data_IF_531721030016
#
_entry.id   IF_531721030016
#
_cell.length_a   1.000
_cell.length_b   1.000
_cell.length_c   1.000
_cell.angle_alpha   90.00
_cell.angle_beta   90.00
_cell.angle_gamma   90.00
#
_symmetry.space_group_name_H-M   'P 1'
#
loop_
_entity.id
_entity.type
_entity.pdbx_description
1 polymer ?
#
# COMPACT_ATOMS: atom_id res chain seq x y z
N UNK A 1 1.26 -16.75 -11.95
CA UNK A 1 1.11 -14.96 -11.73
C UNK A 1 0.57 -14.99 -10.74
N UNK A 2 1.23 -14.20 -9.87
CA UNK A 2 0.49 -13.93 -8.02
C UNK A 2 -0.01 -12.06 -9.06
N UNK A 3 -1.38 -12.05 -8.25
CA UNK A 3 -1.98 -10.53 -8.02
C UNK A 3 -1.94 -10.23 -6.43
N UNK A 4 -1.62 -8.93 -6.60
CA UNK A 4 -1.03 -8.58 -5.24
C UNK A 4 -2.05 -7.42 -4.97
N UNK A 5 -2.89 -7.17 -4.21
CA UNK A 5 -3.99 -5.90 -3.79
C UNK A 5 -3.14 -5.02 -3.22
N UNK A 6 -2.91 -3.54 -2.87
CA UNK A 6 -2.30 -2.64 -2.00
C UNK A 6 -2.58 -1.50 -1.61
N UNK A 7 -3.00 -1.30 -0.20
CA UNK A 7 -4.15 -0.60 0.43
C UNK A 7 -2.93 0.78 1.29
N UNK A 8 -3.92 1.63 1.43
CA UNK A 8 -2.80 2.27 2.15
C UNK A 8 -3.98 3.30 3.18
N UNK A 9 -3.71 3.42 4.31
CA UNK A 9 -4.71 4.97 5.09
C UNK A 9 -5.60 5.26 4.53
N UNK A 10 -6.27 3.64 5.11
CA UNK A 10 -7.81 3.59 5.07
C UNK A 10 -8.78 4.61 6.03
N UNK A 11 -8.35 4.73 7.48
CA UNK A 11 -8.68 5.55 8.13
C UNK A 11 -10.07 5.46 8.80
N UNK A 12 -11.02 4.06 9.06
CA UNK A 12 -11.78 3.15 9.32
C UNK A 12 -12.76 3.19 8.30
N UNK A 13 -12.70 3.45 6.92
CA UNK A 13 -13.37 2.81 6.17
C UNK A 13 -13.19 1.69 5.09
N UNK A 14 -13.42 0.46 5.21
CA UNK A 14 -13.16 -0.37 3.86
C UNK A 14 -13.40 -0.61 3.51
N UNK A 15 -14.98 0.01 3.35
CA UNK A 15 -15.99 -0.31 1.95
C UNK A 15 -15.22 -0.38 0.30
N UNK A 16 -14.65 0.98 0.32
CA UNK A 16 -13.76 0.71 -1.32
C UNK A 16 -12.63 -1.19 -1.22
N UNK A 17 -12.41 -0.95 -0.42
CA UNK A 17 -11.57 -2.15 -0.56
C UNK A 17 -12.23 -3.33 0.00
N UNK A 18 -13.20 -3.60 0.32
CA UNK A 18 -14.56 -4.67 0.11
C UNK A 18 -14.65 -4.89 -1.70
N UNK A 19 -15.19 -3.59 -2.26
CA UNK A 19 -15.83 -3.84 -3.49
C UNK A 19 -14.82 -4.04 -4.77
N UNK A 20 -13.28 -3.18 -4.47
CA UNK A 20 -12.21 -3.67 -5.01
C UNK A 20 -11.72 -5.64 -5.05
N UNK A 21 -12.10 -5.91 -3.90
CA UNK A 21 -11.48 -7.36 -3.62
C UNK A 21 -12.30 -8.25 -4.28
N UNK A 22 -13.75 -8.17 -4.41
CA UNK A 22 -14.80 -8.98 -4.45
C UNK A 22 -14.73 -8.66 -5.98
N UNK A 23 -14.54 -7.68 -6.72
CA UNK A 23 -14.63 -7.60 -8.41
C UNK A 23 -12.58 -8.10 -8.51
N UNK A 24 -11.81 -7.95 -7.80
CA UNK A 24 -10.68 -8.62 -8.43
C UNK A 24 -10.75 -10.01 -8.34
N UNK A 25 -10.02 -10.59 -9.84
CA UNK A 25 -10.05 -12.44 -10.02
C UNK A 25 -8.63 -12.54 -9.36
N UNK A 26 -8.82 -13.41 -8.40
CA UNK A 26 -7.78 -14.48 -8.17
C UNK A 26 -6.99 -13.76 -7.16
N UNK A 27 -7.10 -12.91 -6.11
CA UNK A 27 -6.12 -12.18 -5.33
C UNK A 27 -5.49 -13.20 -4.81
N UNK A 28 -3.49 -12.88 -4.73
CA UNK A 28 -3.06 -13.38 -3.82
C UNK A 28 -2.66 -13.58 -2.61
N UNK A 29 -2.45 -12.34 -2.32
CA UNK A 29 -2.22 -11.33 -1.33
C UNK A 29 -2.58 -10.31 -0.80
N UNK A 30 -2.84 -9.26 0.00
CA UNK A 30 -3.44 -8.17 0.36
C UNK A 30 -1.90 -7.73 1.36
N UNK A 31 -1.77 -6.33 0.50
CA UNK A 31 -0.70 -5.40 1.66
C UNK A 31 -1.86 -4.31 1.84
N UNK A 32 -1.22 -4.27 3.30
CA UNK A 32 -1.92 -2.66 3.74
C UNK A 32 -0.94 -1.71 4.93
N UNK A 33 -0.49 -0.64 3.95
CA UNK A 33 0.32 -0.07 4.70
C UNK A 33 0.71 1.22 5.74
N UNK A 34 -0.45 0.71 6.60
CA UNK A 34 -0.86 1.08 8.09
C UNK A 34 -1.72 2.51 8.14
N UNK A 35 -2.00 2.99 9.11
CA UNK A 35 -3.17 3.63 9.29
C UNK A 35 -4.32 3.44 9.14
N UNK A 36 -4.92 2.63 10.79
CA UNK A 36 -5.85 1.61 11.24
C UNK A 36 -5.81 0.54 10.89
N UNK A 37 -5.43 -0.22 11.85
CA UNK A 37 -4.59 -1.54 11.87
C UNK A 37 -5.96 -2.37 11.76
N UNK A 38 -6.81 -2.30 12.73
CA UNK A 38 -8.16 -2.35 12.65
C UNK A 38 -8.94 -2.67 11.20
N UNK A 39 -8.45 -2.04 10.60
CA UNK A 39 -9.31 -2.10 9.60
C UNK A 39 -8.85 -3.36 8.66
N UNK A 40 -7.41 -3.79 8.89
CA UNK A 40 -7.10 -4.71 8.29
C UNK A 40 -7.03 -6.25 8.92
N UNK A 41 -7.19 -6.21 9.99
CA UNK A 41 -7.79 -7.05 10.87
C UNK A 41 -9.46 -7.58 10.42
N UNK A 42 -9.99 -6.30 10.29
CA UNK A 42 -11.42 -6.92 9.69
C UNK A 42 -11.16 -7.29 8.43
N UNK A 43 -10.86 -6.78 7.19
CA UNK A 43 -10.02 -7.78 6.08
C UNK A 43 -9.70 -9.14 6.46
N UNK A 44 -8.85 -9.49 6.97
CA UNK A 44 -8.34 -10.74 7.48
C UNK A 44 -9.82 -11.40 8.02
N UNK A 45 -10.50 -10.67 8.93
CA UNK A 45 -11.49 -12.05 9.35
C UNK A 45 -12.31 -11.71 8.06
N UNK A 46 -12.53 -10.84 7.39
CA UNK A 46 -13.78 -11.00 6.07
C UNK A 46 -13.33 -12.15 4.82
N UNK A 47 -12.24 -12.06 4.41
CA UNK A 47 -10.89 -12.94 3.86
C UNK A 47 -9.81 -13.89 4.75
N UNK A 48 -10.68 -14.77 5.18
CA UNK A 48 -9.24 -15.46 5.96
C UNK A 48 -8.27 -16.25 5.33
N UNK A 49 -9.14 -16.73 3.93
CA UNK A 49 -8.45 -17.15 2.59
C UNK A 49 -7.28 -16.79 1.64
N UNK A 50 -7.21 -15.41 2.10
CA UNK A 50 -6.38 -14.50 1.30
C UNK A 50 -5.21 -13.79 2.54
N UNK A 51 -3.75 -14.01 2.39
CA UNK A 51 -3.08 -13.35 3.15
C UNK A 51 -2.84 -12.25 3.56
N UNK A 52 -3.38 -11.47 4.54
CA UNK A 52 -2.95 -9.87 4.70
C UNK A 52 -2.17 -9.84 5.65
N UNK A 53 -0.74 -8.91 4.94
CA UNK A 53 0.05 -8.26 5.43
C UNK A 53 0.03 -6.57 5.86
N UNK A 54 0.23 -6.54 7.54
CA UNK A 54 -0.14 -4.95 7.56
C UNK A 54 0.68 -3.99 8.75
N UNK A 55 1.34 -3.26 8.42
CA UNK A 55 2.05 -2.48 9.05
C UNK A 55 1.42 -1.65 9.99
N UNK A 56 1.43 -1.09 10.83
CA UNK A 56 0.79 0.28 12.41
C UNK A 56 1.93 1.80 11.23
N UNK A 57 0.50 2.68 11.64
CA UNK A 57 0.75 3.92 11.29
C UNK A 57 0.92 4.95 12.22
N UNK A 58 0.96 6.32 12.00
CA UNK A 58 0.75 6.76 12.98
C UNK A 58 -0.20 7.08 13.91
N UNK A 59 -1.54 6.90 13.63
CA UNK A 59 -2.29 6.61 14.20
C UNK A 59 -2.81 5.42 14.97
N UNK A 60 -1.81 4.84 14.48
CA UNK A 60 -2.17 3.18 15.82
C UNK A 60 -1.53 2.67 16.65
N UNK A 61 -1.57 4.09 17.80
CA UNK A 61 -1.01 4.47 19.00
C UNK A 61 -0.93 3.12 19.89
N UNK A 62 -1.82 1.90 19.75
CA UNK A 62 -1.82 1.23 20.79
C UNK A 62 -1.88 0.00 20.01
N UNK A 63 -1.83 -0.45 18.60
CA UNK A 63 -1.02 -1.70 18.02
C UNK A 63 0.03 -2.10 18.37
N UNK A 64 0.28 -3.15 18.35
CA UNK A 64 1.17 -3.78 18.68
C UNK A 64 1.58 -4.84 17.20
N UNK A 65 0.93 -4.40 16.39
CA UNK A 65 1.93 -4.55 14.91
C UNK A 65 2.77 -3.97 14.46
N UNK A 66 3.90 -5.01 13.67
CA UNK A 66 4.92 -4.15 13.61
C UNK A 66 5.06 -2.77 12.85
N UNK A 67 5.96 -2.04 12.87
CA UNK A 67 6.06 -0.61 12.18
C UNK A 67 6.68 -1.23 10.70
N UNK A 68 6.90 -2.46 10.32
CA UNK A 68 7.98 -2.72 9.19
C UNK A 68 7.99 -3.84 8.82
N UNK A 69 7.72 -4.53 7.76
CA UNK A 69 7.82 -6.22 7.55
C UNK A 69 8.65 -6.70 6.61
N UNK A 70 9.50 -7.36 5.88
CA UNK A 70 9.75 -8.27 5.17
C UNK A 70 9.01 -9.32 4.23
N UNK A 71 8.09 -9.75 3.57
CA UNK A 71 7.38 -10.88 2.93
C UNK A 71 8.09 -10.87 1.67
N UNK A 72 8.48 -12.73 1.14
CA UNK A 72 8.76 -13.01 -0.25
C UNK A 72 7.62 -13.79 -0.98
N UNK A 73 7.35 -13.33 -1.91
CA UNK A 73 6.29 -14.09 -3.39
C UNK A 73 6.78 -14.42 -3.91
N UNK A 74 6.79 -15.40 -4.56
CA UNK A 74 7.60 -15.73 -6.08
C UNK A 74 8.74 -15.67 -6.17
N UNK A 75 9.64 -15.32 -5.44
CA UNK A 75 11.08 -14.79 -5.15
C UNK A 75 10.97 -13.56 -4.94
N UNK A 76 10.00 -12.55 -5.23
CA UNK A 76 10.02 -11.02 -5.06
C UNK A 76 10.23 -10.80 -3.73
N UNK A 77 11.47 -10.18 -3.12
CA UNK A 77 11.26 -9.37 -2.04
C UNK A 77 10.23 -7.93 -1.47
N UNK A 78 9.80 -7.91 -0.64
CA UNK A 78 8.73 -7.07 -0.55
C UNK A 78 9.08 -6.38 1.00
N UNK A 79 9.49 -5.31 1.07
CA UNK A 79 9.24 -4.27 2.37
C UNK A 79 8.30 -3.48 2.08
N UNK A 80 7.59 -3.83 3.78
CA UNK A 80 6.18 -2.75 3.79
C UNK A 80 6.76 -1.49 5.33
N UNK A 81 6.50 -0.69 5.18
CA UNK A 81 6.38 0.36 6.13
C UNK A 81 5.42 1.32 5.77
N UNK A 82 4.54 1.91 7.17
CA UNK A 82 3.77 3.35 7.02
C UNK A 82 4.87 4.51 6.69
N UNK A 83 5.96 4.87 6.57
CA UNK A 83 7.01 5.94 6.22
C UNK A 83 7.55 6.95 7.34
N UNK A 84 5.89 7.04 8.29
CA UNK A 84 6.12 8.14 9.28
C UNK A 84 7.26 8.03 9.88
N UNK A 85 8.19 6.95 10.53
CA UNK A 85 9.52 6.76 10.94
C UNK A 85 10.67 6.89 9.99
N UNK A 86 10.31 7.31 8.53
CA UNK A 86 11.34 7.49 8.10
C UNK A 86 10.82 8.74 6.88
N UNK A 87 10.15 9.85 7.95
CA UNK A 87 10.11 11.36 7.28
C UNK A 87 9.71 11.23 5.67
N UNK A 88 9.11 10.42 5.20
CA UNK A 88 8.82 10.24 3.81
C UNK A 88 7.56 12.11 3.51
N UNK A 89 6.83 12.34 4.38
CA UNK A 89 6.43 13.82 4.30
C UNK A 89 7.35 14.70 4.04
N UNK A 90 8.61 14.73 4.31
CA UNK A 90 9.49 15.96 4.20
C UNK A 90 10.66 15.56 3.79
N UNK A 91 10.66 14.66 2.97
CA UNK A 91 12.15 14.15 2.18
C UNK A 91 11.36 13.99 0.65
N UNK A 92 12.17 14.85 -0.41
CA UNK A 92 11.64 14.57 -1.64
C UNK A 92 11.77 12.84 -2.72
N UNK A 93 13.07 12.61 -1.60
CA UNK A 93 13.58 11.52 -2.63
C UNK A 93 13.75 10.20 -1.86
N UNK A 94 12.84 10.36 -0.87
CA UNK A 94 12.93 9.30 0.43
C UNK A 94 14.26 8.66 0.97
N UNK A 95 15.66 9.30 1.18
CA UNK A 95 16.69 8.87 1.33
C UNK A 95 16.53 7.75 2.48
N UNK A 96 15.65 8.81 3.68
CA UNK A 96 15.41 7.87 4.98
C UNK A 96 14.81 6.62 4.59
N UNK A 97 13.92 6.38 4.15
CA UNK A 97 12.89 5.64 3.40
C UNK A 97 13.98 4.22 3.06
N UNK A 98 14.74 5.08 1.77
CA UNK A 98 15.67 3.77 1.30
C UNK A 98 16.44 3.27 2.00
N UNK A 99 17.20 3.71 2.56
CA UNK A 99 18.18 3.69 3.87
C UNK A 99 17.52 2.80 4.74
N UNK A 100 16.74 3.12 5.56
CA UNK A 100 15.95 1.64 5.84
C UNK A 100 15.79 0.85 5.65
N UNK A 101 15.04 0.61 4.46
CA UNK A 101 15.09 -0.81 3.53
C UNK A 101 16.06 -1.62 2.83
N UNK A 102 17.23 -0.81 2.72
CA UNK A 102 18.67 -1.18 1.98
C UNK A 102 19.22 -2.81 2.68
N UNK A 103 19.30 -2.93 3.98
CA UNK A 103 19.52 -4.19 4.41
C UNK A 103 18.87 -5.30 4.40
N UNK A 104 17.48 -5.07 4.37
CA UNK A 104 16.79 -6.14 3.42
C UNK A 104 16.75 -6.60 2.16
N UNK A 105 17.06 -5.75 1.05
CA UNK A 105 17.61 -6.01 -0.02
C UNK A 105 16.47 -6.05 -0.73
N UNK A 106 15.56 -5.39 -0.61
CA UNK A 106 13.95 -5.55 -1.32
C UNK A 106 13.99 -5.00 -3.26
N UNK A 107 12.97 -5.92 -3.87
CA UNK A 107 12.52 -5.58 -5.37
C UNK A 107 11.18 -4.67 -4.85
N UNK A 108 10.95 -4.64 -4.14
CA UNK A 108 9.80 -3.27 -3.78
C UNK A 108 9.94 -2.72 -2.35
N UNK A 109 9.44 -1.80 -2.18
CA UNK A 109 9.10 -0.81 -1.20
C UNK A 109 7.72 0.02 -1.03
N UNK A 110 6.77 -0.73 -0.05
CA UNK A 110 5.76 -0.29 -0.04
C UNK A 110 5.86 0.67 1.00
N UNK A 111 5.09 1.80 0.76
CA UNK A 111 5.02 2.85 1.90
C UNK A 111 3.63 3.96 1.53
N UNK A 112 2.98 4.57 2.82
CA UNK A 112 1.82 5.10 2.52
C UNK A 112 2.29 6.37 3.15
N UNK A 113 1.24 7.01 4.03
CA UNK A 113 1.34 8.29 5.12
C UNK A 113 1.18 9.65 4.51
N UNK A 114 1.90 9.49 3.29
CA UNK A 114 1.64 11.47 2.86
C UNK A 114 0.41 11.15 1.57
N UNK A 115 -0.29 10.28 1.63
CA UNK A 115 -1.74 9.94 0.92
C UNK A 115 -1.84 10.62 -0.45
N UNK A 116 -0.24 10.22 -1.16
CA UNK A 116 -0.38 10.85 -2.18
C UNK A 116 0.30 9.79 -3.73
N UNK A 117 -0.57 9.38 -4.72
CA UNK A 117 0.24 8.01 -4.88
C UNK A 117 1.12 8.32 -5.69
N UNK A 118 2.27 7.47 -5.51
CA UNK A 118 3.75 7.68 -6.31
C UNK A 118 4.37 5.98 -6.24
N UNK A 119 4.94 6.16 -7.51
CA UNK A 119 5.86 5.25 -7.92
C UNK A 119 7.26 5.36 -8.56
N UNK A 120 8.24 4.91 -8.12
CA UNK A 120 9.72 5.61 -8.63
C UNK A 120 10.52 4.22 -8.85
N UNK A 121 10.61 3.73 -10.06
CA UNK A 121 11.52 2.57 -10.90
C UNK A 121 13.12 2.91 -10.80
N UNK A 122 14.05 4.11 -10.80
CA UNK A 122 15.04 4.84 -11.06
C UNK A 122 16.02 3.81 -10.24
N UNK A 123 15.68 3.33 -9.26
CA UNK A 123 16.36 2.26 -8.29
C UNK A 123 16.62 1.40 -8.48
N UNK A 124 17.44 0.42 -7.51
CA UNK A 124 17.27 -0.69 -7.60
C UNK A 124 15.72 -1.45 -7.06
N UNK A 125 15.28 -1.51 -6.22
CA UNK A 125 13.96 -1.14 -5.51
C UNK A 125 12.92 -0.49 -6.28
N UNK A 126 11.56 -0.94 -6.27
CA UNK A 126 10.05 -0.27 -6.93
C UNK A 126 10.07 0.86 -5.60
N UNK A 127 9.60 1.79 -5.73
CA UNK A 127 9.50 2.64 -5.12
C UNK A 127 7.87 2.97 -4.62
N UNK A 128 7.15 2.40 -4.06
CA UNK A 128 5.55 2.48 -4.25
C UNK A 128 4.75 2.85 -3.25
N UNK A 129 3.88 3.89 -3.18
CA UNK A 129 2.97 3.99 -2.46
C UNK A 129 1.51 4.32 -2.92
N UNK A 130 0.45 3.36 -2.58
CA UNK A 130 -0.41 3.04 -3.27
C UNK A 130 -1.67 4.26 -3.27
N UNK A 131 -0.93 5.47 -2.30
CA UNK A 131 -2.36 6.93 -1.79
C UNK A 131 -3.17 6.18 -0.98
N UNK A 132 -3.71 6.93 -0.59
CA UNK A 132 -5.34 6.75 0.42
C UNK A 132 -6.65 6.44 -0.20
N UNK A 133 -6.74 5.05 0.01
CA UNK A 133 -8.26 4.74 -0.42
C UNK A 133 -9.21 5.76 -0.24
N UNK A 134 -9.63 6.05 1.41
CA UNK A 134 -10.51 7.07 1.53
C UNK A 134 -9.95 8.24 1.11
N UNK A 135 -8.91 8.67 1.19
CA UNK A 135 -9.12 10.32 0.42
C UNK A 135 -8.94 10.40 -1.02
N UNK A 136 -7.52 10.08 -1.35
CA UNK A 136 -7.44 10.24 -2.59
C UNK A 136 -8.25 8.92 -3.83
N UNK A 137 -9.02 7.99 -2.94
CA UNK A 137 -9.87 6.82 -4.09
C UNK A 137 -8.55 6.04 -4.57
N UNK A 138 -7.02 5.69 -4.02
CA UNK A 138 -6.17 5.50 -4.95
C UNK A 138 -5.86 3.80 -4.09
N UNK A 139 -5.66 2.66 -4.82
CA UNK A 139 -4.65 1.98 -4.63
C UNK A 139 -3.90 1.53 -5.85
N UNK A 140 -2.99 0.01 -5.35
CA UNK A 140 -2.16 -0.48 -6.40
C UNK A 140 -2.56 -1.89 -6.55
N UNK A 141 -2.01 -2.13 -7.80
CA UNK A 141 -1.52 -3.85 -7.63
C UNK A 141 -0.40 -3.87 -8.46
N UNK A 142 -0.27 -5.09 -7.70
CA UNK A 142 1.42 -5.54 -8.16
C UNK A 142 1.29 -7.32 -8.69
N UNK A 143 1.58 -7.55 -10.22
CA UNK A 143 1.66 -8.71 -10.67
C UNK A 143 3.05 -9.47 -10.30
N UNK A 144 3.03 -10.74 -10.04
CA UNK A 144 4.36 -11.09 -9.76
C UNK A 144 4.51 -12.33 -10.62
N UNK A 145 5.52 -12.62 -11.81
CA UNK A 145 5.22 -14.06 -12.54
C UNK A 145 6.77 -14.30 -12.84
N UNK A 146 7.11 -15.71 -12.21
CA UNK A 146 8.71 -16.10 -12.16
C UNK A 146 9.82 -15.22 -11.74
N UNK A 147 9.69 -14.21 -10.69
CA UNK A 147 10.29 -13.79 -10.08
C UNK A 147 10.36 -12.09 -10.69
N UNK A 148 9.29 -11.58 -11.99
CA UNK A 148 9.17 -10.61 -12.32
C UNK A 148 8.27 -9.62 -11.62
N UNK A 149 8.48 -8.37 -11.53
CA UNK A 149 7.54 -8.00 -10.85
C UNK A 149 7.00 -6.46 -11.57
N UNK A 150 5.41 -6.19 -11.60
CA UNK A 150 5.24 -4.91 -12.41
C UNK A 150 4.17 -4.52 -11.04
N UNK A 151 4.11 -3.26 -11.65
CA UNK A 151 3.26 -2.35 -10.15
C UNK A 151 2.15 -1.22 -11.34
N UNK A 152 0.93 -1.36 -10.39
CA UNK A 152 0.09 -0.11 -10.91
C UNK A 152 -0.79 0.59 -10.17
N UNK A 153 -0.80 1.97 -10.30
CA UNK A 153 -1.42 2.59 -9.62
C UNK A 153 -3.14 2.98 -10.32
N UNK A 154 -3.92 2.84 -9.11
CA UNK A 154 -5.62 2.84 -9.43
C UNK A 154 -6.10 3.65 -9.21
N UNK A 155 -6.62 4.90 -9.77
CA UNK A 155 -7.89 5.03 -9.41
C UNK A 155 -9.32 4.48 -9.40
N UNK A 156 -10.14 4.49 -7.99
CA UNK A 156 -11.28 4.34 -8.30
C UNK A 156 -12.41 5.47 -8.21
N UNK A 157 -12.99 6.00 -9.06
CA UNK A 157 -14.13 6.60 -9.12
C UNK A 157 -15.18 6.71 -8.26
N UNK A 158 -15.50 7.42 -7.84
CA UNK A 158 -17.15 7.57 -6.91
C UNK A 158 -18.02 7.90 -8.24
N UNK A 159 -19.11 6.57 -8.64
CA UNK A 159 -19.50 7.05 -9.22
C UNK A 159 -21.34 7.70 -8.66
N UNK A 160 -20.91 8.43 -7.33
CA UNK A 160 -22.28 8.70 -7.16
C UNK A 160 -21.46 10.19 -5.90
N UNK A 161 -21.05 11.07 -6.53
CA UNK A 161 -20.39 12.39 -6.09
C UNK A 161 -20.51 13.54 -7.41
N UNK A 162 -21.22 14.09 -7.63
CA UNK A 162 -21.15 15.05 -8.37
C UNK A 162 -20.06 15.58 -9.12
N UNK A 163 -19.74 15.69 -10.02
CA UNK A 163 -18.80 16.65 -10.45
C UNK A 163 -18.27 18.13 -10.13
N UNK A 164 -17.34 17.96 -8.38
CA UNK A 164 -16.55 19.32 -8.61
C UNK A 164 -15.32 18.88 -9.17
N UNK A 165 -15.31 19.67 -10.22
CA UNK A 165 -14.05 20.32 -10.79
C UNK A 165 -13.22 21.01 -10.23
N UNK A 166 -12.07 20.44 -9.85
CA UNK A 166 -11.27 20.60 -9.09
C UNK A 166 -10.00 20.90 -9.42
N UNK A 167 -9.67 22.54 -10.40
CA UNK A 167 -8.71 23.18 -10.92
C UNK A 167 -7.60 22.68 -9.67
N UNK A 168 -6.63 22.35 -10.03
CA UNK A 168 -5.11 22.86 -9.18
C UNK A 168 -4.68 23.95 -10.38
N UNK A 169 -4.66 24.95 -9.68
CA UNK A 169 -3.91 25.92 -9.93
C UNK A 169 -2.47 25.58 -9.10
N UNK A 170 -1.54 25.92 -10.13
CA UNK A 170 -0.16 25.79 -9.25
C UNK A 170 0.54 26.68 -8.26
#
# INVERSE_FOLDING_TARGET
MKKILIFSDTHGDINRCLDIIEKADSVSAIFHAGDYTGDAEDLESIYPNIPIYYVKGNNDYFSKTPSHMLVTIDGVKIFITHGHEQNVKYEYEFMTLRKAAEKYDPDLIIFGHTHIPYTDYKGKATLLNPGSIRYTGTYAEAEIENGKLKTKIIEVWCTNYTKMSRYFIY
#
